data_IF_095798077641
#
_entry.id   IF_095798077641
#
_cell.length_a   1.000
_cell.length_b   1.000
_cell.length_c   1.000
_cell.angle_alpha   90.00
_cell.angle_beta   90.00
_cell.angle_gamma   90.00
#
_symmetry.space_group_name_H-M   'P 1'
#
loop_
_entity.id
_entity.type
_entity.pdbx_description
1 polymer ?
#
# COMPACT_ATOMS: atom_id res chain seq x y z
N UNK A 1 -4.13 -5.31 45.55
CA UNK A 1 -3.50 -5.06 44.05
C UNK A 1 -3.33 -3.87 43.94
N UNK A 2 -2.79 -3.11 43.62
CA UNK A 2 -2.12 -1.48 43.71
C UNK A 2 -2.70 -1.02 42.52
N UNK A 3 -3.74 0.02 43.18
CA UNK A 3 -4.86 1.06 42.13
C UNK A 3 -3.82 1.44 41.09
N UNK A 4 -3.05 2.05 41.15
CA UNK A 4 -1.83 1.96 40.06
C UNK A 4 -1.63 1.01 39.42
N UNK A 5 -1.29 0.10 39.46
CA UNK A 5 -1.27 -1.07 38.52
C UNK A 5 -2.26 -1.46 37.60
N UNK A 6 -3.63 -1.22 38.18
CA UNK A 6 -4.79 -1.80 37.64
C UNK A 6 -5.07 -0.66 36.39
N UNK A 7 -5.00 0.40 37.05
CA UNK A 7 -5.15 1.72 36.08
C UNK A 7 -4.18 1.58 34.93
N UNK A 8 -2.72 1.03 35.11
CA UNK A 8 -1.91 1.05 33.84
C UNK A 8 -2.44 -0.21 33.36
N UNK A 9 -2.69 -1.27 33.90
CA UNK A 9 -3.60 -2.67 32.46
C UNK A 9 -4.66 -2.01 32.40
N UNK A 10 -5.69 -1.48 32.61
CA UNK A 10 -7.02 -0.87 32.05
C UNK A 10 -6.38 0.47 30.30
N UNK A 11 -5.28 0.90 30.93
CA UNK A 11 -4.83 2.03 29.87
C UNK A 11 -4.23 1.58 29.34
N UNK A 12 -2.62 -0.08 29.24
CA UNK A 12 -2.53 -0.33 28.34
C UNK A 12 -3.14 -1.54 27.53
N UNK A 13 -4.63 -2.09 28.11
CA UNK A 13 -5.77 -2.76 27.28
C UNK A 13 -6.67 -2.20 26.33
N UNK A 14 -6.89 -1.07 26.53
CA UNK A 14 -7.42 0.31 25.36
C UNK A 14 -6.92 0.60 24.65
N UNK A 15 -5.53 1.06 24.35
CA UNK A 15 -4.23 0.84 23.73
C UNK A 15 -3.98 -0.31 23.07
N UNK A 16 -4.03 -1.27 23.42
CA UNK A 16 -3.66 -2.57 22.65
C UNK A 16 -5.25 -2.88 22.08
N UNK A 17 -5.86 -2.65 22.13
CA UNK A 17 -7.23 -2.87 21.20
C UNK A 17 -7.46 -1.97 20.18
N UNK A 18 -6.84 -0.50 20.70
CA UNK A 18 -6.66 0.71 19.50
C UNK A 18 -5.83 0.36 18.72
N UNK A 19 -4.97 -0.60 18.70
CA UNK A 19 -3.50 -0.86 18.11
C UNK A 19 -4.00 -2.69 17.31
N UNK A 20 -5.10 -2.71 17.82
CA UNK A 20 -4.97 -4.36 17.23
C UNK A 20 -5.80 -4.24 15.45
N UNK A 21 -6.12 -3.33 14.87
CA UNK A 21 -7.56 -2.76 14.30
C UNK A 21 -5.79 -2.52 13.27
N UNK A 22 -4.99 -2.29 12.89
CA UNK A 22 -4.06 -1.42 11.81
C UNK A 22 -3.23 -2.54 11.43
N UNK A 23 -2.81 -3.58 12.01
CA UNK A 23 -1.99 -4.73 12.10
C UNK A 23 -2.34 -6.09 11.50
N UNK A 24 -2.67 -6.38 10.45
CA UNK A 24 -2.93 -7.55 9.60
C UNK A 24 -3.33 -7.34 8.42
N UNK A 25 -2.09 -6.45 7.39
CA UNK A 25 -2.29 -6.73 5.57
C UNK A 25 -1.06 -6.77 5.38
N UNK A 26 -0.08 -7.64 5.98
CA UNK A 26 0.64 -8.47 5.20
C UNK A 26 0.91 -9.46 4.23
N UNK A 27 -0.02 -9.29 3.57
CA UNK A 27 -0.10 -10.49 2.16
C UNK A 27 -0.56 -10.44 1.21
N UNK A 28 -0.47 -9.89 0.20
CA UNK A 28 -1.15 -9.77 -1.48
C UNK A 28 -1.28 -8.18 -1.47
N UNK A 29 0.22 -7.51 -2.04
CA UNK A 29 -0.84 -6.62 -2.91
C UNK A 29 -1.07 -6.71 -4.25
N UNK A 30 -1.95 -6.99 -4.28
CA UNK A 30 -2.75 -7.51 -5.31
C UNK A 30 -3.64 -6.24 -5.76
N UNK A 31 -2.80 -6.04 -6.92
CA UNK A 31 -3.38 -5.13 -8.35
C UNK A 31 -4.42 -4.76 -8.18
N UNK A 32 -4.96 -3.79 -7.71
CA UNK A 32 -6.31 -3.69 -7.52
C UNK A 32 -6.92 -2.77 -9.25
N UNK A 33 -7.05 -3.80 -10.01
CA UNK A 33 -7.54 -3.04 -11.43
C UNK A 33 -8.52 -2.59 -11.16
N UNK A 34 -8.60 -1.39 -11.42
CA UNK A 34 -10.08 -0.34 -11.45
C UNK A 34 -10.74 -0.67 -12.37
N UNK A 35 -11.87 -1.79 -11.99
CA UNK A 35 -12.92 -2.22 -12.21
C UNK A 35 -14.03 -0.76 -13.00
N UNK A 36 -13.78 -0.47 -14.16
CA UNK A 36 -14.97 0.70 -14.68
C UNK A 36 -15.75 0.22 -14.44
N UNK A 37 -17.13 0.20 -13.73
CA UNK A 37 -18.54 0.09 -13.79
C UNK A 37 -19.47 0.87 -15.30
N UNK A 38 -20.09 0.17 -15.45
CA UNK A 38 -20.72 0.57 -16.60
C UNK A 38 -21.35 -0.62 -17.46
N UNK A 39 -22.73 -1.24 -16.95
CA UNK A 39 -23.49 -2.33 -17.69
C UNK A 39 -24.80 -1.39 -18.33
N UNK A 40 -24.76 -1.65 -20.01
CA UNK A 40 -25.52 -1.68 -21.16
C UNK A 40 -25.89 -2.20 -21.76
N UNK A 41 -26.84 -3.05 -22.00
CA UNK A 41 -27.50 -4.00 -22.60
C UNK A 41 -27.51 -3.71 -24.06
N UNK A 42 -27.67 -5.20 -24.58
CA UNK A 42 -27.89 -5.12 -26.05
C UNK A 42 -27.74 -3.88 -26.88
N UNK A 43 -26.62 -4.71 -27.92
CA UNK A 43 -27.23 -4.01 -29.05
C UNK A 43 -25.86 -5.28 -29.78
N UNK A 44 -26.35 -6.00 -30.56
CA UNK A 44 -25.50 -6.85 -31.63
C UNK A 44 -25.54 -6.15 -33.07
N UNK A 45 -23.98 -5.88 -33.22
CA UNK A 45 -23.94 -5.43 -35.00
C UNK A 45 -23.35 -6.74 -35.43
N UNK A 46 -24.41 -7.31 -36.51
CA UNK A 46 -23.78 -8.30 -37.35
C UNK A 46 -22.42 -7.76 -38.11
N UNK A 47 -21.44 -8.25 -37.83
CA UNK A 47 -19.99 -8.20 -38.68
C UNK A 47 -20.04 -8.68 -39.76
N UNK A 48 -20.25 -8.22 -40.99
CA UNK A 48 -20.10 -8.78 -42.04
C UNK A 48 -18.95 -9.21 -42.61
N UNK A 49 -18.58 -10.61 -43.15
CA UNK A 49 -17.64 -11.55 -43.36
C UNK A 49 -16.80 -10.36 -44.12
N UNK A 50 -15.70 -9.65 -43.91
CA UNK A 50 -14.56 -9.23 -44.09
C UNK A 50 -13.24 -10.26 -43.72
N UNK A 51 -12.54 -11.06 -44.66
CA UNK A 51 -11.86 -11.97 -44.90
C UNK A 51 -11.07 -12.04 -43.47
N UNK A 52 -11.68 -13.00 -42.33
CA UNK A 52 -10.74 -13.36 -41.12
C UNK A 52 -9.83 -14.46 -41.82
N UNK A 53 -8.82 -14.59 -41.35
CA UNK A 53 -8.01 -16.19 -41.48
C UNK A 53 -8.35 -17.41 -40.56
N UNK A 54 -8.72 -18.53 -40.92
CA UNK A 54 -9.39 -19.50 -39.90
C UNK A 54 -7.71 -20.32 -39.71
N UNK A 55 -7.63 -19.11 -38.14
CA UNK A 55 -6.38 -19.36 -37.66
C UNK A 55 -6.18 -20.31 -36.63
N UNK A 56 -5.57 -21.54 -36.55
CA UNK A 56 -5.81 -23.01 -35.62
C UNK A 56 -5.83 -22.46 -33.92
N UNK A 57 -5.76 -22.61 -32.83
CA UNK A 57 -5.77 -22.39 -31.67
C UNK A 57 -4.45 -22.59 -31.63
N UNK A 58 -3.67 -22.81 -31.91
CA UNK A 58 -2.14 -23.10 -32.10
C UNK A 58 -1.52 -21.73 -32.57
N UNK A 59 -1.86 -21.52 -33.44
CA UNK A 59 -1.36 -20.03 -33.88
C UNK A 59 -2.14 -19.34 -33.21
N UNK A 60 -3.40 -18.73 -32.66
CA UNK A 60 -3.48 -17.67 -31.81
C UNK A 60 -2.97 -17.79 -30.76
N UNK A 61 -3.10 -18.86 -29.99
CA UNK A 61 -1.95 -18.92 -28.38
C UNK A 61 -0.12 -18.15 -29.12
N UNK A 62 0.45 -18.80 -30.23
CA UNK A 62 1.30 -18.19 -30.31
C UNK A 62 1.76 -16.96 -30.93
N UNK A 63 0.41 -16.20 -31.52
CA UNK A 63 0.60 -15.13 -31.43
C UNK A 63 0.23 -14.09 -30.40
N UNK A 64 -0.29 -14.90 -29.11
CA UNK A 64 -0.60 -14.03 -28.25
C UNK A 64 0.59 -14.24 -27.08
N UNK A 65 0.87 -14.98 -27.58
CA UNK A 65 2.74 -15.46 -26.63
C UNK A 65 3.96 -14.55 -27.15
N UNK A 66 3.72 -14.43 -28.30
CA UNK A 66 5.08 -12.97 -28.86
C UNK A 66 4.12 -11.57 -28.84
N UNK A 67 3.10 -11.52 -28.45
CA UNK A 67 2.54 -10.27 -28.12
C UNK A 67 3.11 -10.15 -26.22
N UNK A 68 2.96 -11.07 -25.78
CA UNK A 68 3.35 -11.10 -24.51
C UNK A 68 4.75 -10.83 -24.32
N UNK A 69 5.64 -11.37 -24.89
CA UNK A 69 7.05 -11.89 -24.78
C UNK A 69 6.98 -10.26 -25.05
N UNK A 70 6.51 -9.69 -26.29
CA UNK A 70 7.04 -8.09 -26.86
C UNK A 70 6.95 -7.01 -25.45
N UNK A 71 5.67 -7.48 -25.17
CA UNK A 71 5.21 -6.49 -23.92
C UNK A 71 6.22 -7.24 -22.48
N UNK A 72 6.73 -7.83 -22.19
CA UNK A 72 7.53 -7.78 -21.30
C UNK A 72 9.19 -7.62 -21.60
N UNK A 73 9.30 -7.09 -22.56
CA UNK A 73 10.48 -6.81 -22.91
C UNK A 73 10.83 -5.18 -22.97
N UNK A 74 9.16 -5.08 -23.15
CA UNK A 74 9.20 -3.22 -23.28
C UNK A 74 8.77 -2.89 -21.78
N UNK A 75 8.56 -3.82 -21.31
CA UNK A 75 7.55 -3.24 -19.53
C UNK A 75 8.45 -4.63 -18.43
N UNK A 76 9.37 -4.69 -18.64
CA UNK A 76 10.33 -5.97 -17.58
C UNK A 76 9.89 -5.52 -16.45
N UNK A 77 10.47 -6.40 -15.83
CA UNK A 77 10.40 -6.41 -13.94
C UNK A 77 9.23 -7.18 -13.49
N UNK A 78 8.45 -8.01 -14.20
CA UNK A 78 6.96 -8.33 -13.55
C UNK A 78 6.37 -9.74 -14.21
N UNK A 79 7.79 -10.38 -14.15
CA UNK A 79 7.55 -12.09 -14.88
C UNK A 79 6.18 -12.77 -13.78
N UNK A 80 5.65 -12.37 -12.99
CA UNK A 80 4.31 -12.30 -12.06
C UNK A 80 2.94 -12.79 -13.08
N UNK A 81 2.95 -11.46 -13.52
CA UNK A 81 2.13 -11.10 -14.71
C UNK A 81 2.18 -11.59 -15.84
N UNK A 82 3.73 -11.81 -16.09
CA UNK A 82 3.58 -12.56 -17.25
C UNK A 82 2.93 -14.32 -17.39
N UNK A 83 4.05 -14.90 -16.42
CA UNK A 83 3.37 -15.96 -16.15
C UNK A 83 1.59 -16.26 -16.15
N UNK A 84 1.21 -15.57 -15.53
CA UNK A 84 -0.42 -15.38 -15.16
C UNK A 84 -1.14 -15.31 -15.86
N UNK A 85 -0.84 -14.65 -17.09
CA UNK A 85 -1.09 -14.31 -18.32
C UNK A 85 -1.05 -15.38 -19.37
N UNK A 86 0.43 -15.87 -19.39
CA UNK A 86 0.71 -17.09 -20.00
C UNK A 86 -0.62 -18.36 -19.44
N UNK A 87 -0.71 -18.37 -18.09
CA UNK A 87 -0.95 -19.44 -17.84
C UNK A 87 -2.69 -19.73 -18.24
N UNK A 88 -3.19 -18.71 -18.03
CA UNK A 88 -4.47 -18.03 -17.99
C UNK A 88 -4.97 -18.31 -19.64
N UNK A 89 -4.29 -18.40 -20.51
CA UNK A 89 -3.97 -18.06 -21.98
C UNK A 89 -3.96 -19.63 -22.48
N UNK A 90 -3.40 -20.56 -21.74
CA UNK A 90 -2.76 -21.94 -22.59
C UNK A 90 -3.89 -23.16 -22.20
N UNK A 91 -4.41 -23.41 -23.71
CA UNK A 91 -5.90 -24.09 -23.51
C UNK A 91 -4.79 -25.87 -24.05
N UNK A 92 -4.11 -25.73 -23.87
CA UNK A 92 -3.55 -26.73 -24.94
C UNK A 92 -2.71 -27.60 -23.53
N UNK A 93 -2.34 -29.16 -24.18
CA UNK A 93 -1.95 -30.05 -23.31
C UNK A 93 -0.68 -30.04 -22.54
N UNK A 94 -0.09 -28.89 -23.47
CA UNK A 94 1.97 -28.97 -23.10
C UNK A 94 2.09 -27.23 -23.26
N UNK A 95 1.87 -26.53 -22.63
CA UNK A 95 1.98 -25.24 -22.53
C UNK A 95 3.47 -24.92 -22.92
N UNK A 96 4.11 -26.32 -22.19
CA UNK A 96 5.55 -25.52 -21.68
C UNK A 96 6.28 -26.03 -23.96
N UNK A 97 5.95 -26.84 -24.85
CA UNK A 97 6.36 -26.74 -25.41
C UNK A 97 5.57 -25.59 -25.73
N UNK A 98 4.39 -24.79 -25.87
CA UNK A 98 4.40 -23.96 -26.80
C UNK A 98 5.09 -22.70 -26.42
N UNK A 99 5.27 -22.22 -25.49
CA UNK A 99 6.19 -21.25 -24.71
C UNK A 99 7.51 -21.35 -25.47
N UNK A 100 7.86 -22.65 -25.31
CA UNK A 100 9.61 -23.11 -26.24
C UNK A 100 9.58 -22.59 -27.96
N UNK A 101 8.33 -23.15 -28.18
CA UNK A 101 8.61 -22.44 -29.73
C UNK A 101 8.20 -21.01 -29.80
N UNK A 102 7.84 -20.17 -29.60
CA UNK A 102 7.30 -18.58 -29.12
C UNK A 102 8.31 -17.89 -28.78
N UNK A 103 10.10 -18.60 -28.10
CA UNK A 103 10.66 -18.08 -27.45
C UNK A 103 11.71 -18.30 -28.47
N UNK A 104 11.62 -19.48 -29.41
CA UNK A 104 12.49 -20.07 -30.50
C UNK A 104 12.47 -19.12 -31.45
N UNK A 105 11.06 -18.89 -31.70
CA UNK A 105 10.73 -17.51 -32.93
C UNK A 105 10.58 -16.44 -32.64
N UNK A 106 11.40 -15.78 -31.46
CA UNK A 106 11.32 -14.66 -31.18
C UNK A 106 12.25 -13.61 -31.92
N UNK A 107 12.12 -12.59 -32.15
CA UNK A 107 13.09 -11.63 -33.19
C UNK A 107 14.23 -11.43 -31.99
N UNK A 108 13.73 -11.16 -31.47
CA UNK A 108 14.79 -10.47 -30.29
C UNK A 108 15.33 -12.34 -29.65
N UNK A 109 16.57 -12.59 -29.75
CA UNK A 109 16.75 -13.92 -29.58
C UNK A 109 17.71 -13.88 -28.43
N UNK A 110 18.04 -12.55 -27.78
CA UNK A 110 19.25 -12.64 -26.49
C UNK A 110 18.04 -12.54 -25.74
N UNK A 111 16.88 -11.81 -25.85
CA UNK A 111 16.19 -10.96 -25.06
C UNK A 111 15.29 -12.66 -24.75
N UNK A 112 15.13 -13.86 -26.15
CA UNK A 112 14.88 -14.71 -26.19
C UNK A 112 15.16 -15.59 -24.81
N UNK A 113 16.78 -15.67 -24.80
CA UNK A 113 17.20 -16.65 -24.06
C UNK A 113 17.16 -16.16 -22.36
N UNK A 114 17.85 -14.71 -22.43
CA UNK A 114 16.99 -13.76 -21.08
C UNK A 114 15.95 -14.81 -20.22
N UNK A 115 14.53 -14.68 -21.31
CA UNK A 115 13.20 -15.14 -20.67
C UNK A 115 13.38 -16.81 -20.62
N UNK A 116 14.36 -17.11 -21.18
CA UNK A 116 14.10 -19.13 -21.28
C UNK A 116 15.19 -18.94 -19.76
N UNK A 117 16.13 -18.58 -19.46
CA UNK A 117 17.05 -18.62 -18.29
C UNK A 117 16.28 -18.23 -17.09
N UNK A 118 15.80 -17.41 -17.21
CA UNK A 118 14.82 -17.03 -16.01
C UNK A 118 14.09 -17.79 -15.35
N UNK A 119 12.92 -18.52 -16.29
CA UNK A 119 11.98 -19.77 -16.30
C UNK A 119 13.21 -20.70 -15.70
N UNK A 120 13.72 -21.16 -16.35
CA UNK A 120 14.35 -22.29 -15.59
C UNK A 120 15.36 -22.44 -14.17
N UNK A 121 15.85 -21.13 -13.69
CA UNK A 121 16.70 -20.70 -12.78
C UNK A 121 15.27 -20.76 -11.75
N UNK A 122 13.84 -20.09 -11.77
CA UNK A 122 12.84 -19.56 -11.18
C UNK A 122 12.65 -20.56 -10.26
N UNK A 123 12.46 -22.22 -10.49
CA UNK A 123 12.25 -23.43 -9.59
C UNK A 123 13.17 -23.34 -8.21
N UNK A 124 14.33 -23.46 -8.71
CA UNK A 124 15.53 -22.90 -8.07
C UNK A 124 15.58 -21.77 -6.86
N UNK A 125 15.23 -21.07 -7.64
CA UNK A 125 15.43 -19.30 -6.57
C UNK A 125 14.04 -19.46 -5.63
N UNK A 126 12.46 -20.04 -5.92
CA UNK A 126 11.63 -20.03 -5.21
C UNK A 126 12.12 -21.21 -3.92
N UNK A 127 12.77 -22.05 -3.92
CA UNK A 127 13.00 -23.56 -3.29
C UNK A 127 14.55 -22.65 -2.13
N UNK A 128 14.78 -22.10 -3.05
CA UNK A 128 16.09 -21.20 -2.08
C UNK A 128 15.33 -19.75 -1.09
N UNK A 129 14.53 -19.13 -1.70
CA UNK A 129 13.70 -18.39 -0.80
C UNK A 129 12.31 -18.71 0.09
N UNK A 130 12.58 -19.92 -0.35
CA UNK A 130 11.48 -20.69 0.82
C UNK A 130 11.89 -20.94 2.06
N UNK A 131 13.33 -21.41 1.67
CA UNK A 131 14.95 -21.56 2.67
C UNK A 131 15.40 -20.43 3.48
N UNK A 132 15.15 -19.52 3.18
CA UNK A 132 15.42 -18.32 3.63
C UNK A 132 14.89 -17.67 4.99
N UNK A 133 16.03 -17.45 5.91
CA UNK A 133 15.58 -16.98 7.35
C UNK A 133 16.01 -15.61 7.66
N UNK A 134 14.93 -14.33 7.48
CA UNK A 134 16.01 -12.94 7.74
C UNK A 134 15.34 -12.63 8.61
N UNK A 135 16.51 -12.29 9.69
CA UNK A 135 16.85 -12.29 10.73
C UNK A 135 15.83 -10.59 11.45
N UNK A 136 15.20 -10.88 12.24
CA UNK A 136 14.05 -9.25 13.23
C UNK A 136 14.76 -8.39 13.31
N UNK A 137 16.23 -8.51 13.48
CA UNK A 137 17.16 -7.25 13.88
C UNK A 137 17.45 -6.46 12.23
N UNK A 138 17.59 -6.49 11.31
CA UNK A 138 17.50 -5.86 9.74
C UNK A 138 16.25 -5.52 9.73
N UNK A 139 16.29 -3.91 9.32
CA UNK A 139 15.83 -2.88 8.62
C UNK A 139 14.72 -3.31 7.51
N UNK A 140 13.83 -2.94 7.28
CA UNK A 140 13.13 -2.95 5.85
C UNK A 140 13.70 -3.33 4.71
N UNK A 141 14.92 -1.92 4.36
CA UNK A 141 15.68 -2.11 3.42
C UNK A 141 16.69 -3.11 3.17
N UNK A 142 17.40 -3.65 4.74
CA UNK A 142 18.08 -4.66 4.86
C UNK A 142 17.96 -5.85 4.13
N UNK A 143 16.14 -6.41 4.83
CA UNK A 143 16.29 -7.48 4.35
C UNK A 143 15.60 -7.77 2.94
N UNK A 144 14.90 -6.40 2.28
CA UNK A 144 15.09 -6.55 1.16
C UNK A 144 16.23 -6.64 0.02
N UNK A 145 17.45 -6.00 0.37
CA UNK A 145 18.41 -5.84 0.05
C UNK A 145 19.33 -7.20 0.42
N UNK A 146 19.07 -8.27 0.96
CA UNK A 146 19.13 -9.50 1.39
C UNK A 146 18.68 -10.40 0.23
N UNK A 147 16.95 -10.37 -0.29
CA UNK A 147 16.64 -11.21 -0.90
C UNK A 147 16.83 -10.61 -2.20
N UNK A 148 17.17 -9.21 -2.80
CA UNK A 148 17.92 -8.90 -3.76
C UNK A 148 18.88 -9.67 -4.23
N UNK A 149 19.82 -10.21 -3.82
CA UNK A 149 20.85 -10.17 -3.72
C UNK A 149 21.27 -11.56 -3.92
N UNK A 150 19.57 -12.47 -3.07
CA UNK A 150 19.51 -13.91 -3.75
C UNK A 150 19.31 -14.26 -4.75
N UNK A 151 18.25 -13.38 -5.12
CA UNK A 151 17.81 -13.00 -7.13
C UNK A 151 18.92 -12.81 -7.42
N UNK A 152 19.87 -12.37 -7.41
CA UNK A 152 20.79 -12.18 -8.47
C UNK A 152 21.93 -13.06 -8.36
N UNK A 153 21.95 -14.11 -7.19
CA UNK A 153 22.88 -15.19 -7.25
C UNK A 153 22.14 -16.47 -7.62
N UNK A 154 20.95 -16.77 -7.82
CA UNK A 154 20.21 -17.83 -7.97
C UNK A 154 20.09 -17.44 -9.61
N UNK A 155 19.18 -16.18 -9.83
CA UNK A 155 18.72 -16.12 -11.05
C UNK A 155 20.05 -15.38 -11.93
N UNK A 156 20.39 -14.98 -11.82
CA UNK A 156 21.55 -13.64 -12.45
C UNK A 156 21.26 -11.77 -12.31
N UNK A 157 22.15 -11.48 -12.88
CA UNK A 157 21.45 -9.76 -12.59
C UNK A 157 20.78 -9.27 -13.92
N UNK A 158 21.10 -9.56 -14.46
CA UNK A 158 19.95 -9.39 -15.76
C UNK A 158 18.19 -10.09 -15.81
N UNK A 159 18.34 -11.44 -15.37
CA UNK A 159 17.35 -12.52 -15.01
C UNK A 159 16.27 -11.85 -14.01
N UNK A 160 17.43 -11.05 -12.78
CA UNK A 160 16.76 -10.76 -11.62
C UNK A 160 15.78 -9.49 -11.37
N UNK A 161 16.61 -8.51 -12.64
CA UNK A 161 16.11 -7.00 -13.43
C UNK A 161 14.98 -7.73 -13.85
N UNK A 162 14.86 -8.26 -15.11
CA UNK A 162 13.84 -8.73 -16.18
C UNK A 162 13.11 -9.27 -14.99
N UNK A 163 12.80 -10.27 -14.30
CA UNK A 163 12.04 -10.49 -13.19
C UNK A 163 11.28 -10.26 -12.38
N UNK A 164 11.98 -9.11 -11.74
CA UNK A 164 11.65 -8.32 -10.08
C UNK A 164 12.03 -6.65 -10.12
N UNK A 165 12.83 -6.29 -11.48
CA UNK A 165 13.02 -4.70 -11.58
C UNK A 165 11.61 -4.17 -11.39
N UNK A 166 10.48 -4.17 -11.42
CA UNK A 166 9.57 -2.78 -10.95
C UNK A 166 9.22 -3.44 -9.16
N UNK A 167 9.53 -4.71 -8.94
CA UNK A 167 9.86 -4.54 -7.73
C UNK A 167 10.42 -4.02 -7.12
N UNK A 168 11.82 -4.22 -7.71
CA UNK A 168 12.87 -3.61 -6.66
C UNK A 168 12.78 -1.85 -6.98
N UNK A 169 12.43 -0.98 -7.66
CA UNK A 169 12.28 0.11 -8.70
C UNK A 169 11.39 0.79 -7.29
N UNK A 170 9.87 0.37 -7.55
CA UNK A 170 8.84 0.58 -5.93
C UNK A 170 9.71 0.64 -5.05
N UNK A 171 10.45 -0.68 -4.60
CA UNK A 171 10.99 -0.77 -3.57
C UNK A 171 12.34 0.40 -2.81
N UNK A 172 13.01 0.56 -4.03
CA UNK A 172 13.88 1.55 -3.73
C UNK A 172 13.10 3.31 -3.88
N UNK A 173 11.63 3.19 -4.38
CA UNK A 173 11.24 4.95 -4.12
C UNK A 173 10.69 4.75 -2.84
N UNK A 174 10.16 3.57 -2.32
CA UNK A 174 9.57 3.56 -1.17
C UNK A 174 10.74 3.82 0.42
N UNK A 175 11.94 3.42 -0.12
CA UNK A 175 12.96 3.69 1.12
C UNK A 175 13.61 4.79 1.11
N UNK A 176 13.44 5.37 -0.48
CA UNK A 176 14.41 7.00 -0.83
C UNK A 176 12.88 7.87 0.34
N UNK A 177 11.74 7.93 -0.02
CA UNK A 177 10.56 8.33 0.58
C UNK A 177 10.92 8.18 2.47
N UNK A 178 11.15 7.43 2.88
CA UNK A 178 11.12 7.56 4.09
C UNK A 178 12.21 8.07 4.65
N UNK A 179 13.28 7.73 3.89
CA UNK A 179 14.41 8.55 4.44
C UNK A 179 14.48 9.77 4.35
N UNK A 180 13.38 10.65 3.74
CA UNK A 180 12.80 11.94 3.45
C UNK A 180 12.27 12.28 4.56
N UNK A 181 10.98 10.78 5.32
CA UNK A 181 10.31 11.43 5.94
C UNK A 181 11.18 11.59 7.56
N UNK A 182 12.02 10.42 7.62
CA UNK A 182 12.83 10.28 8.82
C UNK A 182 13.97 11.25 9.27
N UNK A 183 14.27 12.43 7.72
CA UNK A 183 15.24 13.01 8.21
C UNK A 183 14.91 14.67 8.46
N UNK A 184 14.95 14.67 9.91
CA UNK A 184 15.04 15.51 10.72
C UNK A 184 15.87 17.20 10.49
N UNK A 185 16.93 16.66 9.51
CA UNK A 185 17.88 18.25 9.19
C UNK A 185 17.21 18.78 8.22
N UNK A 186 15.98 18.54 7.52
CA UNK A 186 15.85 19.02 6.40
C UNK A 186 14.52 20.09 6.63
N UNK A 187 14.42 21.51 6.01
CA UNK A 187 12.55 21.78 6.32
C UNK A 187 11.78 21.28 5.63
N UNK A 188 10.81 22.05 5.89
CA UNK A 188 8.50 21.33 5.11
C UNK A 188 9.30 21.51 3.81
N UNK A 189 9.77 22.62 3.18
CA UNK A 189 10.17 23.42 2.34
C UNK A 189 11.35 22.30 1.10
N UNK A 190 12.44 21.94 1.93
CA UNK A 190 13.29 21.39 1.85
C UNK A 190 12.96 20.05 1.51
N UNK A 191 12.32 19.14 2.00
CA UNK A 191 11.71 17.75 1.97
C UNK A 191 10.86 17.96 0.86
N UNK A 192 10.05 18.50 0.45
CA UNK A 192 8.91 18.65 -0.28
C UNK A 192 10.04 18.96 -2.03
N UNK A 193 11.20 19.77 -1.71
CA UNK A 193 11.69 19.66 -2.92
C UNK A 193 12.42 18.46 -3.40
N UNK A 194 12.84 17.46 -2.09
CA UNK A 194 13.41 16.51 -2.45
C UNK A 194 12.44 15.52 -2.74
N UNK A 195 11.55 15.39 -2.45
CA UNK A 195 10.26 14.43 -2.49
C UNK A 195 9.50 14.60 -4.02
N UNK A 196 9.99 16.27 -5.02
CA UNK A 196 9.54 16.29 -5.84
C UNK A 196 10.98 15.45 -7.07
N UNK A 197 11.76 15.90 -6.83
CA UNK A 197 13.30 14.98 -7.61
C UNK A 197 12.95 13.42 -7.03
N UNK A 198 12.54 13.02 -6.22
CA UNK A 198 12.56 11.88 -6.26
C UNK A 198 11.15 11.07 -7.19
N UNK A 199 10.03 11.91 -7.22
CA UNK A 199 8.96 11.28 -8.12
C UNK A 199 9.50 11.66 -9.48
N UNK A 200 10.57 12.38 -10.00
CA UNK A 200 11.11 12.46 -10.81
C UNK A 200 12.23 11.42 -11.44
N UNK A 201 12.96 10.75 -10.12
CA UNK A 201 13.61 9.99 -10.09
C UNK A 201 13.10 8.27 -10.61
N UNK A 202 11.83 8.26 -9.86
CA UNK A 202 11.35 7.24 -9.95
C UNK A 202 10.08 7.42 -10.57
N UNK A 203 9.29 7.70 -11.99
CA UNK A 203 8.94 7.65 -12.75
C UNK A 203 7.46 6.88 -12.61
N UNK A 204 7.70 5.76 -12.51
CA UNK A 204 6.50 4.14 -12.68
C UNK A 204 6.56 4.20 -11.20
N UNK A 205 6.92 4.30 -10.30
CA UNK A 205 6.34 4.36 -9.10
C UNK A 205 5.72 5.79 -8.43
N UNK A 206 6.21 6.82 -8.97
CA UNK A 206 4.96 7.91 -8.76
C UNK A 206 3.87 7.96 -9.41
N UNK A 207 3.76 7.70 -10.85
CA UNK A 207 2.46 7.12 -11.30
C UNK A 207 1.42 6.21 -11.40
N UNK A 208 2.21 4.95 -10.48
CA UNK A 208 1.32 3.90 -9.98
C UNK A 208 0.57 4.57 -8.69
N UNK A 209 1.08 5.48 -8.41
CA UNK A 209 -0.42 6.46 -7.29
C UNK A 209 -0.86 7.35 -8.04
N UNK A 210 -2.31 7.59 -7.46
CA UNK A 210 -3.01 8.42 -7.98
C UNK A 210 -2.30 9.87 -7.31
N UNK A 211 -2.98 10.97 -7.67
CA UNK A 211 -2.76 12.75 -7.49
C UNK A 211 -2.98 12.41 -5.92
N UNK A 212 -4.04 12.04 -5.08
CA UNK A 212 -4.22 11.74 -4.00
C UNK A 212 -3.28 11.21 -3.16
N UNK A 213 -2.80 9.86 -3.46
CA UNK A 213 -1.88 9.34 -3.07
C UNK A 213 -0.56 10.11 -2.88
N UNK A 214 -0.11 11.14 -4.16
CA UNK A 214 0.94 11.72 -3.70
C UNK A 214 1.30 12.90 -2.97
N UNK A 215 -0.48 13.63 -2.77
CA UNK A 215 -0.75 14.31 -2.21
C UNK A 215 -0.80 14.06 -0.80
N UNK A 216 -1.07 13.01 -0.22
CA UNK A 216 -1.05 12.27 1.38
C UNK A 216 0.43 12.30 1.43
N UNK A 217 1.65 11.79 0.93
CA UNK A 217 2.82 11.71 0.86
C UNK A 217 3.13 13.01 1.34
N UNK A 218 3.15 14.23 0.21
CA UNK A 218 3.62 15.38 0.42
C UNK A 218 3.08 15.73 2.04
N UNK A 219 1.86 15.78 2.18
CA UNK A 219 1.21 16.14 3.92
C UNK A 219 1.71 15.37 4.47
N UNK A 220 2.50 14.01 4.95
CA UNK A 220 2.90 13.32 5.79
C UNK A 220 4.64 13.91 6.02
N UNK A 221 5.05 14.36 4.61
CA UNK A 221 6.32 14.73 4.76
C UNK A 221 5.95 15.94 5.87
N UNK A 222 5.34 17.21 5.82
CA UNK A 222 5.47 18.51 5.81
C UNK A 222 4.93 18.67 7.64
N UNK A 223 4.30 17.60 7.78
CA UNK A 223 3.92 16.92 9.49
C UNK A 223 5.07 16.73 10.12
N UNK A 224 6.44 16.23 9.85
CA UNK A 224 7.45 15.73 10.08
C UNK A 224 8.15 16.96 11.11
N UNK A 225 9.04 17.16 11.89
CA UNK A 225 9.54 18.11 12.15
C UNK A 225 9.04 19.01 13.06
N UNK A 226 9.66 19.96 13.29
CA UNK A 226 9.14 21.13 14.19
C UNK A 226 9.18 22.69 13.43
N UNK A 227 7.89 22.96 13.01
CA UNK A 227 7.56 23.90 12.16
C UNK A 227 5.80 24.27 12.93
N UNK A 228 5.72 25.67 12.41
CA UNK A 228 4.67 25.84 12.95
C UNK A 228 3.55 25.83 12.39
N UNK A 229 2.25 25.85 13.15
CA UNK A 229 0.84 25.27 12.59
C UNK A 229 0.73 25.75 11.25
N UNK A 230 1.02 27.27 11.22
CA UNK A 230 0.68 28.44 10.49
C UNK A 230 0.90 27.98 8.67
N UNK A 231 2.37 28.16 9.31
CA UNK A 231 3.37 27.17 7.78
C UNK A 231 3.02 26.02 7.19
N UNK A 232 2.78 25.01 8.66
CA UNK A 232 1.93 23.72 7.62
C UNK A 232 0.45 24.10 6.89
N UNK A 233 -0.21 24.63 7.45
CA UNK A 233 -1.26 24.81 7.18
C UNK A 233 -1.25 25.68 5.70
N UNK A 234 -0.52 26.93 5.37
CA UNK A 234 0.00 27.43 4.00
C UNK A 234 0.09 26.30 3.79
N UNK A 235 1.49 25.50 3.51
CA UNK A 235 1.87 24.19 2.70
C UNK A 235 1.19 23.42 2.54
N UNK A 236 0.39 22.99 2.80
CA UNK A 236 -1.18 22.08 3.21
C UNK A 236 -1.79 22.40 1.75
N UNK A 237 -2.39 23.90 1.98
CA UNK A 237 -2.89 24.78 0.83
C UNK A 237 -2.80 24.46 -0.54
N UNK A 238 -0.94 24.96 -0.32
CA UNK A 238 -0.38 24.21 -1.55
C UNK A 238 -0.43 23.13 -2.35
N UNK A 239 -0.06 22.60 -1.23
CA UNK A 239 -0.09 20.89 -2.05
C UNK A 239 -1.74 20.49 -2.56
N UNK A 240 -2.62 21.00 -1.90
CA UNK A 240 -3.98 20.59 -2.60
C UNK A 240 -4.24 20.97 -3.84
N UNK A 241 -3.97 22.79 -3.93
CA UNK A 241 -3.91 23.48 -5.26
C UNK A 241 -3.17 22.47 -6.12
N UNK A 242 -1.67 21.53 -6.01
CA UNK A 242 -1.17 21.54 -7.13
C UNK A 242 -1.57 19.73 -7.34
N UNK A 243 -2.08 19.36 -6.51
CA UNK A 243 -2.77 17.82 -6.64
C UNK A 243 -3.89 17.40 -7.17
N UNK A 244 -4.52 17.87 -6.32
CA UNK A 244 -6.18 17.65 -6.07
C UNK A 244 -6.58 18.24 -7.57
N UNK A 245 -7.84 17.93 -7.35
CA UNK A 245 -8.97 18.54 -8.26
C UNK A 245 -9.97 19.46 -7.06
N UNK A 246 -10.65 20.20 -7.94
CA UNK A 246 -11.87 21.19 -6.88
C UNK A 246 -12.27 20.16 -6.31
N UNK A 247 -13.05 19.18 -6.68
CA UNK A 247 -13.94 18.19 -6.02
C UNK A 247 -13.47 17.36 -4.93
N UNK A 248 -12.04 17.24 -4.92
CA UNK A 248 -11.46 16.47 -4.17
C UNK A 248 -10.56 17.46 -3.13
N UNK A 249 -10.51 19.05 -3.27
CA UNK A 249 -10.33 19.69 -2.04
C UNK A 249 -11.21 20.01 -0.94
N UNK A 250 -12.87 19.94 -2.06
CA UNK A 250 -14.19 20.04 -1.21
C UNK A 250 -14.23 19.09 -0.26
N UNK A 251 -14.24 17.62 -0.88
CA UNK A 251 -13.89 16.50 0.35
C UNK A 251 -12.93 16.63 1.26
N UNK A 252 -11.77 16.60 0.94
CA UNK A 252 -10.76 16.80 1.97
C UNK A 252 -11.01 17.96 3.07
N UNK A 253 -11.56 19.35 2.64
CA UNK A 253 -11.82 20.10 3.63
C UNK A 253 -13.30 19.95 4.88
N UNK A 254 -14.34 19.48 4.06
CA UNK A 254 -14.91 18.60 4.65
C UNK A 254 -14.66 17.60 5.40
N UNK A 255 -13.83 16.34 5.39
CA UNK A 255 -13.11 15.63 5.99
C UNK A 255 -12.56 16.27 7.35
N UNK A 256 -11.73 17.09 6.97
CA UNK A 256 -10.77 18.21 8.00
C UNK A 256 -11.73 18.59 9.04
N UNK A 257 -12.78 19.21 8.24
CA UNK A 257 -13.29 20.02 9.47
C UNK A 257 -13.84 18.51 10.40
N UNK A 258 -14.74 18.21 9.95
CA UNK A 258 -15.52 16.50 10.64
C UNK A 258 -14.32 16.14 11.74
N UNK A 259 -13.35 15.85 11.31
CA UNK A 259 -12.38 15.46 12.18
C UNK A 259 -11.86 16.60 12.98
N UNK A 260 -11.68 17.74 12.97
CA UNK A 260 -11.54 18.67 13.94
C UNK A 260 -12.88 18.82 15.20
N UNK A 261 -13.70 18.64 14.71
CA UNK A 261 -15.19 18.88 15.19
C UNK A 261 -15.67 17.36 16.35
N UNK A 262 -15.24 16.38 15.31
CA UNK A 262 -14.49 15.08 16.20
C UNK A 262 -13.68 14.78 17.77
N UNK A 263 -12.43 15.87 17.11
CA UNK A 263 -11.67 15.58 18.38
C UNK A 263 -12.08 16.60 19.13
N UNK A 264 -12.75 17.76 19.04
CA UNK A 264 -13.63 18.95 20.09
C UNK A 264 -14.56 17.83 21.01
N UNK A 265 -15.03 17.04 20.30
CA UNK A 265 -16.36 16.08 20.86
C UNK A 265 -15.53 15.17 22.06
N UNK A 266 -14.58 14.73 21.57
CA UNK A 266 -13.76 13.73 22.53
C UNK A 266 -13.19 14.52 23.49
N UNK A 267 -12.53 15.75 23.35
CA UNK A 267 -12.04 16.64 24.72
C UNK A 267 -12.62 16.89 25.46
N UNK A 268 -14.00 17.47 24.62
CA UNK A 268 -15.08 18.10 25.75
C UNK A 268 -15.67 17.02 27.09
N UNK A 269 -15.62 15.19 26.38
CA UNK A 269 -15.96 14.52 26.73
C UNK A 269 -15.28 13.93 28.12
N UNK A 270 -13.37 14.00 27.66
CA UNK A 270 -12.59 13.73 28.61
C UNK A 270 -12.35 14.78 30.10
N UNK A 271 -12.89 16.01 29.32
CA UNK A 271 -13.03 16.86 30.90
C UNK A 271 -14.52 16.69 31.42
N UNK A 272 -15.13 16.34 30.96
CA UNK A 272 -16.49 16.19 31.86
C UNK A 272 -16.49 14.66 32.49
N UNK A 273 -15.53 13.39 32.13
CA UNK A 273 -15.11 12.37 32.75
C UNK A 273 -14.38 12.65 33.65
N UNK A 274 -13.15 13.59 33.52
CA UNK A 274 -12.28 14.28 34.51
C UNK A 274 -13.41 15.00 35.69
N UNK A 275 -13.96 15.84 35.43
CA UNK A 275 -15.15 16.06 36.22
C UNK A 275 -15.87 15.50 37.15
N UNK A 276 -16.40 14.31 36.53
CA UNK A 276 -17.19 13.41 37.23
C UNK A 276 -16.32 12.45 38.10
N UNK A 277 -15.62 12.18 38.05
CA UNK A 277 -14.25 11.88 38.69
C UNK A 277 -13.83 12.47 39.80
N UNK A 278 -13.92 13.91 40.00
CA UNK A 278 -13.56 14.97 40.86
C UNK A 278 -15.30 14.56 41.86
N UNK A 279 -16.29 14.92 41.01
CA UNK A 279 -17.21 14.90 41.86
C UNK A 279 -17.70 13.64 42.76
N UNK A 280 -17.34 12.73 42.01
CA UNK A 280 -17.42 11.50 42.79
C UNK A 280 -16.59 10.54 43.90
N UNK A 281 -15.07 11.45 44.12
CA UNK A 281 -14.35 11.26 45.17
C UNK A 281 -14.71 11.38 46.59
N UNK A 282 -15.41 12.37 46.71
CA UNK A 282 -15.50 12.59 48.24
C UNK A 282 -16.70 11.78 48.33
N UNK A 283 -17.14 10.77 47.64
CA UNK A 283 -18.48 10.01 48.00
C UNK A 283 -17.44 8.58 48.04
N UNK A 284 -16.56 8.55 47.89
CA UNK A 284 -15.93 6.85 48.24
C UNK A 284 -15.90 7.01 49.69
N UNK A 285 -15.44 7.65 50.86
CA UNK A 285 -15.68 7.65 51.89
C UNK A 285 -17.56 7.73 52.40
N UNK A 286 -18.23 7.81 51.67
CA UNK A 286 -19.57 8.10 52.44
C UNK A 286 -20.41 7.08 52.40
N UNK A 287 -20.30 6.39 51.00
CA UNK A 287 -20.57 4.90 50.32
C UNK A 287 -20.10 3.84 50.36
N UNK A 288 -20.56 2.64 50.44
CA UNK A 288 -20.09 1.42 50.39
C UNK A 288 -19.66 1.09 48.58
N UNK A 289 -18.19 0.46 49.00
CA UNK A 289 -17.71 0.57 47.49
C UNK A 289 -18.36 0.38 46.09
N UNK A 290 -19.40 -0.85 46.37
CA UNK A 290 -20.27 -1.75 45.67
C UNK A 290 -21.49 -0.58 44.82
N UNK A 291 -21.89 0.10 45.64
CA UNK A 291 -22.88 1.28 45.42
C UNK A 291 -21.98 2.65 44.82
N UNK A 292 -21.17 3.28 45.31
CA UNK A 292 -20.11 4.03 44.51
C UNK A 292 -19.79 3.64 43.58
N UNK A 293 -19.21 2.32 43.12
CA UNK A 293 -19.11 2.11 41.65
C UNK A 293 -20.40 1.61 40.92
N UNK A 294 -21.90 1.13 41.17
CA UNK A 294 -22.52 1.11 40.49
C UNK A 294 -23.09 2.94 39.92
N UNK A 295 -23.00 3.55 40.73
CA UNK A 295 -23.12 4.97 40.82
C UNK A 295 -22.53 5.97 39.72
N UNK A 296 -21.38 5.21 39.58
CA UNK A 296 -20.49 5.56 38.63
C UNK A 296 -19.97 5.46 37.48
N UNK A 297 -20.65 4.06 37.70
CA UNK A 297 -20.63 3.59 36.21
C UNK A 297 -21.99 4.27 35.46
N UNK A 298 -23.10 4.05 36.01
CA UNK A 298 -24.59 4.87 35.66
C UNK A 298 -24.14 6.43 34.96
N UNK A 299 -23.65 6.97 35.80
CA UNK A 299 -23.18 8.11 35.57
C UNK A 299 -22.19 8.55 34.48
N UNK A 300 -21.40 8.00 33.87
CA UNK A 300 -20.85 7.61 33.01
C UNK A 300 -21.28 7.08 31.81
N UNK A 301 -22.41 6.41 32.00
CA UNK A 301 -22.58 5.85 30.88
C UNK A 301 -24.10 6.75 29.71
N UNK A 302 -24.47 7.55 31.25
CA UNK A 302 -25.38 8.79 31.09
C UNK A 302 -24.52 9.89 30.49
N UNK A 303 -23.67 9.98 30.51
CA UNK A 303 -22.49 11.28 30.09
C UNK A 303 -22.29 10.39 28.83
N UNK A 304 -21.64 9.59 28.40
CA UNK A 304 -21.79 8.80 26.95
C UNK A 304 -22.35 8.81 26.24
N UNK A 305 -23.83 8.55 26.40
CA UNK A 305 -24.86 8.43 25.49
C UNK A 305 -25.35 9.88 25.25
N UNK A 306 -25.11 10.70 26.37
CA UNK A 306 -25.42 12.11 26.20
C UNK A 306 -24.47 12.96 25.28
N UNK A 307 -23.46 12.82 25.38
CA UNK A 307 -22.45 13.51 24.43
C UNK A 307 -21.83 12.46 23.02
N UNK A 308 -22.22 11.32 23.19
CA UNK A 308 -22.28 10.41 21.60
C UNK A 308 -23.42 10.06 21.75
N UNK A 309 -24.75 10.23 21.30
CA UNK A 309 -25.62 9.74 20.76
C UNK A 309 -26.38 8.89 19.48
#
# INVERSE_FOLDING_TARGET
MNKRLLLTILIVVVVLVGIVVWKSTASSAAIQHTKSTSASQDSSPQMSNASMPNKSKDELLQDSLLQQLKTLQQQPGNITEFLNNFKANCPVSDCHVALAKALANYPDQQFAHLVENLLKRMPQYEKQMQSTVLSTALSPKQRFDTLWKLREQTLGQAEAMLGFGQERNYADYRFAYNDLVLNQKLSAEQRLTAFEELQRQYPDASQQQNKMGLYQQAVDLISQGQHSPAETERLKQKLQQQYLTEQERQQVQQREHRETQQQQQVDQYQQAVQQLQQDMEPLKTQLPNEEWQKQYQSRLENLRLKMFP
#
